data_IF_248269187040
#
_entry.id   IF_248269187040
#
_cell.length_a   1.000
_cell.length_b   1.000
_cell.length_c   1.000
_cell.angle_alpha   90.00
_cell.angle_beta   90.00
_cell.angle_gamma   90.00
#
_symmetry.space_group_name_H-M   'P 1'
#
loop_
_entity.id
_entity.type
_entity.pdbx_description
1 polymer ?
#
# COMPACT_ATOMS: atom_id res chain seq x y z
N UNK A 1 31.56 19.62 18.11
CA UNK A 1 30.91 19.97 16.92
C UNK A 1 29.86 18.33 16.93
N UNK A 2 28.38 18.39 16.94
CA UNK A 2 27.15 17.76 16.81
C UNK A 2 28.02 16.73 15.99
N UNK A 3 27.91 15.52 15.75
CA UNK A 3 28.55 14.61 15.23
C UNK A 3 27.58 13.50 14.87
N UNK A 4 26.32 13.82 14.81
CA UNK A 4 25.21 13.09 14.57
C UNK A 4 25.68 13.12 13.10
N UNK A 5 25.20 11.94 12.26
CA UNK A 5 25.37 11.52 10.81
C UNK A 5 23.85 12.04 10.80
N UNK A 6 23.61 12.49 9.20
CA UNK A 6 22.50 13.01 8.38
C UNK A 6 21.65 11.51 8.02
N UNK A 7 20.30 11.14 8.48
CA UNK A 7 19.37 9.91 7.78
C UNK A 7 18.51 11.05 7.39
N UNK A 8 18.43 9.57 6.28
CA UNK A 8 17.58 9.94 4.87
C UNK A 8 16.66 8.92 5.20
N UNK A 9 15.41 9.43 5.26
CA UNK A 9 14.20 8.51 4.86
C UNK A 9 13.28 8.37 3.51
N UNK A 10 13.37 7.68 2.84
CA UNK A 10 12.55 7.33 1.82
C UNK A 10 11.52 6.69 2.25
N UNK A 11 10.30 7.73 2.77
CA UNK A 11 8.73 7.10 3.26
C UNK A 11 8.04 6.89 1.81
N UNK A 12 7.11 6.21 1.32
CA UNK A 12 6.30 5.49 1.13
C UNK A 12 5.17 6.97 1.20
N UNK A 13 4.43 7.51 0.90
CA UNK A 13 3.05 8.27 1.12
C UNK A 13 1.99 7.22 0.76
N UNK A 14 1.91 6.52 1.88
CA UNK A 14 0.55 6.09 2.30
C UNK A 14 -0.40 6.29 3.36
N UNK A 15 -1.35 7.69 3.20
CA UNK A 15 -1.31 8.13 4.28
C UNK A 15 -2.08 7.24 5.46
N UNK A 16 -1.64 7.49 6.68
CA UNK A 16 -1.83 6.96 8.20
C UNK A 16 -1.08 6.20 8.93
N UNK A 17 0.12 6.67 9.42
CA UNK A 17 0.44 6.79 10.77
C UNK A 17 1.43 8.00 11.31
N UNK A 18 1.18 8.70 11.99
CA UNK A 18 1.84 10.03 12.70
C UNK A 18 3.02 9.56 13.55
N UNK A 19 4.24 9.17 13.69
CA UNK A 19 5.28 9.07 14.30
C UNK A 19 7.06 9.84 13.59
N UNK A 20 6.96 10.99 13.50
CA UNK A 20 7.77 11.41 13.05
C UNK A 20 9.26 10.92 12.06
N UNK A 21 9.74 11.25 11.17
CA UNK A 21 10.84 11.75 10.72
C UNK A 21 10.62 13.07 9.78
N UNK A 22 10.43 14.48 10.36
CA UNK A 22 10.67 15.21 9.58
C UNK A 22 11.84 15.08 8.62
N UNK A 23 12.22 15.27 7.56
CA UNK A 23 12.93 16.41 6.52
C UNK A 23 12.74 15.35 4.77
N UNK A 24 11.72 15.98 4.01
CA UNK A 24 11.42 15.45 3.03
C UNK A 24 10.53 15.92 2.23
N UNK A 25 9.42 16.40 2.49
CA UNK A 25 8.03 16.71 2.38
C UNK A 25 8.38 18.34 1.72
N UNK A 26 8.92 19.29 2.49
CA UNK A 26 8.92 20.61 2.59
C UNK A 26 9.70 20.52 0.15
N UNK A 27 10.45 19.84 0.03
CA UNK A 27 11.40 20.00 -1.21
C UNK A 27 10.77 20.09 -2.85
N UNK A 28 9.34 18.79 -2.31
CA UNK A 28 8.76 18.20 -3.42
C UNK A 28 7.62 19.03 -4.17
N UNK A 29 7.30 20.17 -3.34
CA UNK A 29 5.87 20.61 -4.21
C UNK A 29 6.17 22.09 -3.29
N UNK A 30 6.87 22.99 -4.15
CA UNK A 30 6.97 24.25 -4.65
C UNK A 30 5.88 23.95 -6.22
N UNK A 31 4.55 24.11 -5.69
CA UNK A 31 3.47 24.99 -6.44
C UNK A 31 3.86 26.04 -7.06
N UNK A 32 3.89 26.80 -7.87
CA UNK A 32 3.48 28.23 -8.44
C UNK A 32 2.13 28.11 -8.11
N UNK A 33 2.09 29.36 -6.86
CA UNK A 33 1.39 30.01 -6.59
C UNK A 33 1.41 31.51 -5.45
N UNK A 34 1.45 31.99 -5.59
CA UNK A 34 1.33 33.52 -5.65
C UNK A 34 0.31 33.83 -4.94
N UNK A 35 0.36 34.25 -3.04
CA UNK A 35 -0.22 35.16 -2.01
C UNK A 35 -1.63 34.75 -2.30
N UNK A 36 -1.76 34.48 -1.14
CA UNK A 36 -3.23 35.02 0.20
C UNK A 36 -2.82 34.62 1.41
N UNK A 37 -2.53 35.66 1.70
CA UNK A 37 -3.12 35.42 3.35
C UNK A 37 -4.02 35.19 4.78
N UNK A 38 -4.21 34.17 5.12
CA UNK A 38 -5.51 34.14 6.69
C UNK A 38 -4.97 32.81 7.24
N UNK A 39 -4.78 33.27 8.41
CA UNK A 39 -4.28 32.15 9.16
C UNK A 39 -5.28 31.24 9.74
N UNK A 40 -5.15 29.73 9.67
CA UNK A 40 -6.52 28.93 10.64
C UNK A 40 -5.89 28.65 11.99
N UNK A 41 -7.03 28.28 12.75
CA UNK A 41 -6.33 28.04 14.05
C UNK A 41 -6.29 26.31 14.25
N UNK A 42 -4.91 26.31 14.78
CA UNK A 42 -4.65 25.23 15.14
C UNK A 42 -5.36 24.30 16.85
N UNK A 43 -5.74 22.78 16.31
CA UNK A 43 -6.32 22.00 17.05
C UNK A 43 -5.50 21.11 17.79
N UNK A 44 -5.46 21.38 19.41
CA UNK A 44 -4.49 21.13 20.46
C UNK A 44 -5.44 19.28 20.56
N UNK A 45 -4.40 18.55 20.80
CA UNK A 45 -4.48 16.98 20.63
C UNK A 45 -4.33 16.78 22.03
N UNK A 46 -5.10 15.73 23.30
CA UNK A 46 -4.91 15.54 24.43
C UNK A 46 -4.17 14.11 24.21
N UNK A 47 -3.55 13.99 25.31
CA UNK A 47 -2.77 12.67 25.29
C UNK A 47 -4.13 11.52 25.94
N UNK A 48 -4.10 10.43 25.41
CA UNK A 48 -4.70 9.29 26.24
C UNK A 48 -3.39 7.90 26.31
N UNK A 49 -3.35 7.57 26.79
CA UNK A 49 -2.28 6.52 27.29
C UNK A 49 -2.20 5.45 26.42
N UNK A 50 -1.74 4.34 25.38
CA UNK A 50 -1.21 3.45 24.89
C UNK A 50 -1.52 2.21 26.28
N UNK A 51 -2.13 1.01 25.88
CA UNK A 51 -2.21 -0.19 26.49
C UNK A 51 -1.01 -1.22 25.81
N UNK A 52 -0.13 -1.68 27.20
CA UNK A 52 0.58 -2.56 27.16
C UNK A 52 0.77 -3.61 26.48
N UNK A 53 1.73 -4.15 26.01
CA UNK A 53 2.33 -5.26 24.91
C UNK A 53 1.95 -6.47 26.07
N UNK A 54 1.27 -6.92 25.11
CA UNK A 54 1.23 -8.85 25.34
C UNK A 54 1.80 -9.74 24.40
N UNK A 55 2.52 -10.37 24.24
CA UNK A 55 3.75 -10.57 23.38
C UNK A 55 2.75 -12.19 22.22
N UNK A 56 3.17 -11.85 20.68
CA UNK A 56 2.97 -12.50 19.90
C UNK A 56 2.56 -13.53 20.41
N UNK A 57 1.60 -14.83 20.04
CA UNK A 57 1.34 -16.17 19.83
C UNK A 57 1.91 -15.97 18.03
N UNK A 58 2.92 -16.66 17.76
CA UNK A 58 2.76 -17.48 16.24
C UNK A 58 1.25 -17.85 15.99
N UNK A 59 0.27 -17.42 15.43
CA UNK A 59 -1.13 -17.81 15.02
C UNK A 59 -1.10 -19.06 14.77
N UNK A 60 -1.36 -20.28 15.57
CA UNK A 60 -1.81 -21.63 14.02
C UNK A 60 -3.04 -21.58 14.22
N UNK A 61 -3.54 -21.05 13.10
CA UNK A 61 -5.12 -21.01 12.76
C UNK A 61 -5.66 -19.87 12.24
N UNK A 62 -5.44 -19.49 10.96
CA UNK A 62 -5.94 -19.09 9.61
C UNK A 62 -6.90 -20.25 9.57
N UNK A 63 -8.12 -20.93 9.99
CA UNK A 63 -8.55 -21.43 9.20
C UNK A 63 -9.04 -21.19 7.39
N UNK A 64 -8.32 -21.70 6.88
CA UNK A 64 -8.27 -21.69 5.70
C UNK A 64 -9.26 -20.88 4.94
N UNK A 65 -8.99 -19.86 4.33
CA UNK A 65 -10.27 -18.71 3.59
C UNK A 65 -10.39 -19.59 2.06
N UNK A 66 -10.97 -20.31 1.40
CA UNK A 66 -11.23 -21.22 0.36
C UNK A 66 -10.37 -19.97 -0.86
N UNK A 67 -10.60 -20.10 -1.88
CA UNK A 67 -10.17 -19.22 -2.56
C UNK A 67 -11.19 -18.47 -3.69
N UNK A 68 -12.73 -19.08 -3.28
CA UNK A 68 -13.93 -18.53 -3.77
C UNK A 68 -13.99 -17.51 -2.45
N UNK A 69 -14.33 -17.93 -1.13
CA UNK A 69 -14.30 -16.76 -0.15
C UNK A 69 -13.49 -15.50 0.27
N UNK A 70 -11.97 -15.40 -0.76
CA UNK A 70 -11.34 -14.46 -1.30
C UNK A 70 -11.87 -13.41 -1.88
N UNK A 71 -13.49 -13.83 -2.85
CA UNK A 71 -13.86 -12.87 -4.05
C UNK A 71 -15.46 -12.26 -3.27
N UNK A 72 -15.78 -11.08 -3.42
CA UNK A 72 -17.23 -10.21 -3.13
C UNK A 72 -17.37 -9.13 -4.25
N UNK A 73 -18.24 -9.54 -4.88
CA UNK A 73 -18.83 -8.03 -5.41
C UNK A 73 -20.31 -7.45 -4.65
N UNK A 74 -20.35 -7.99 -3.30
CA UNK A 74 -21.66 -7.73 -2.68
C UNK A 74 -22.36 -9.04 -1.75
N UNK A 75 -21.81 -10.19 -2.38
CA UNK A 75 -22.27 -11.36 -1.46
C UNK A 75 -21.82 -12.03 -0.39
N UNK A 76 -20.62 -11.20 0.36
CA UNK A 76 -20.16 -11.52 1.25
C UNK A 76 -19.40 -10.14 2.15
N UNK A 77 -19.42 -10.11 3.59
CA UNK A 77 -18.27 -9.66 4.06
C UNK A 77 -17.11 -9.76 4.38
N UNK A 78 -15.78 -9.31 3.50
CA UNK A 78 -14.68 -9.67 3.76
C UNK A 78 -13.79 -8.76 4.93
N UNK A 79 -14.50 -7.50 5.41
CA UNK A 79 -14.07 -7.07 6.55
C UNK A 79 -14.72 -7.68 7.75
N UNK A 80 -14.47 -8.40 8.62
CA UNK A 80 -15.43 -9.45 9.37
C UNK A 80 -15.74 -8.68 10.61
N UNK A 81 -14.58 -7.68 11.03
CA UNK A 81 -14.66 -6.90 12.37
C UNK A 81 -15.85 -5.95 12.59
N UNK A 82 -16.44 -5.83 11.39
CA UNK A 82 -17.37 -4.65 11.64
C UNK A 82 -18.88 -5.14 11.68
N UNK A 83 -19.88 -4.66 12.81
CA UNK A 83 -21.05 -5.35 12.68
C UNK A 83 -21.93 -4.23 12.13
N UNK A 84 -22.55 -4.73 10.74
CA UNK A 84 -23.54 -3.86 10.28
C UNK A 84 -25.03 -4.82 9.85
N UNK A 85 -25.74 -5.03 10.06
CA UNK A 85 -27.50 -5.39 9.91
C UNK A 85 -27.70 -5.09 8.35
N UNK A 86 -27.62 -3.84 8.37
CA UNK A 86 -27.97 -3.16 6.94
C UNK A 86 -26.69 -3.51 5.86
N UNK A 87 -25.30 -4.03 6.41
CA UNK A 87 -24.80 -4.23 5.24
C UNK A 87 -25.23 -5.94 5.38
N UNK A 88 -25.51 -7.40 5.91
CA UNK A 88 -26.00 -8.36 6.17
C UNK A 88 -27.28 -8.68 4.97
N UNK A 89 -28.42 -7.48 5.35
CA UNK A 89 -29.69 -7.54 4.76
C UNK A 89 -29.09 -7.06 3.51
N UNK A 90 -28.29 -6.36 2.96
CA UNK A 90 -28.06 -6.02 1.44
C UNK A 90 -27.06 -7.04 0.75
N UNK A 91 -26.38 -8.22 1.99
CA UNK A 91 -25.97 -9.34 1.24
C UNK A 91 -27.00 -9.88 0.61
N UNK A 92 -27.65 -10.61 1.32
CA UNK A 92 -28.46 -11.53 1.42
C UNK A 92 -29.90 -10.87 0.16
N UNK A 93 -30.06 -9.99 -0.26
CA UNK A 93 -31.04 -9.10 -1.09
C UNK A 93 -30.14 -9.11 -2.48
N UNK A 94 -28.62 -8.93 -2.48
CA UNK A 94 -27.61 -8.65 -3.46
C UNK A 94 -27.80 -10.36 -3.95
N UNK A 95 -27.58 -11.32 -3.50
CA UNK A 95 -27.19 -12.91 -3.47
C UNK A 95 -28.58 -13.08 -4.25
N UNK A 96 -29.91 -12.30 -3.72
CA UNK A 96 -30.87 -13.24 -4.48
C UNK A 96 -31.72 -12.06 -5.58
N UNK A 97 -30.87 -11.62 -5.85
CA UNK A 97 -30.92 -10.71 -7.44
C UNK A 97 -31.86 -9.28 -7.17
N UNK A 98 -32.13 -9.24 -6.01
CA UNK A 98 -32.95 -8.40 -6.04
C UNK A 98 -32.51 -6.90 -5.63
N UNK A 99 -31.64 -6.48 -6.66
CA UNK A 99 -30.88 -5.46 -6.33
C UNK A 99 -31.21 -3.94 -6.19
N UNK A 100 -32.72 -3.60 -6.64
CA UNK A 100 -32.95 -2.91 -5.53
C UNK A 100 -33.32 -2.78 -4.31
N UNK A 101 -33.46 -4.07 -3.35
CA UNK A 101 -33.45 -4.20 -2.52
C UNK A 101 -32.37 -4.11 -1.46
N UNK A 102 -31.06 -4.64 -2.00
CA UNK A 102 -29.79 -4.69 -2.03
C UNK A 102 -29.35 -3.48 -1.50
N UNK A 103 -29.44 -2.00 -3.11
CA UNK A 103 -29.31 -1.00 -3.01
C UNK A 103 -30.07 0.30 -1.70
N UNK A 104 -31.30 -0.22 -1.28
CA UNK A 104 -31.27 0.54 -0.11
C UNK A 104 -30.90 -0.08 1.58
N UNK A 105 -30.76 -1.15 1.12
CA UNK A 105 -30.06 -2.00 2.63
C UNK A 105 -28.46 -1.51 2.35
N UNK A 106 -27.98 -1.22 1.32
CA UNK A 106 -26.22 -0.90 1.65
C UNK A 106 -26.17 0.64 1.89
N UNK A 107 -27.25 1.54 1.27
CA UNK A 107 -27.39 2.73 1.69
C UNK A 107 -27.51 3.73 2.73
N UNK A 108 -28.41 2.46 3.64
CA UNK A 108 -28.51 2.46 4.99
C UNK A 108 -27.19 1.92 5.87
N UNK A 109 -26.70 1.25 5.29
CA UNK A 109 -24.60 0.61 5.88
C UNK A 109 -24.01 1.45 5.59
N UNK A 110 -23.85 2.05 4.36
CA UNK A 110 -22.74 3.69 4.80
C UNK A 110 -23.51 4.75 5.17
N UNK A 111 -24.67 4.97 5.56
CA UNK A 111 -24.85 5.65 6.22
C UNK A 111 -24.51 5.49 7.70
N UNK A 112 -24.53 4.66 8.46
CA UNK A 112 -24.21 4.11 9.97
C UNK A 112 -22.67 3.88 9.85
N UNK A 113 -21.92 3.90 8.85
CA UNK A 113 -20.57 3.51 8.80
C UNK A 113 -20.15 4.32 7.11
N UNK A 114 -20.20 6.04 7.29
CA UNK A 114 -19.47 6.28 5.89
C UNK A 114 -18.43 6.15 5.66
N UNK A 115 -17.41 5.94 6.28
CA UNK A 115 -16.06 5.61 6.08
C UNK A 115 -15.89 4.00 5.82
N UNK A 116 -16.55 3.24 5.64
CA UNK A 116 -16.31 1.25 5.49
C UNK A 116 -16.61 1.62 3.75
N UNK A 117 -15.58 1.30 3.22
CA UNK A 117 -15.36 1.05 1.75
C UNK A 117 -15.95 -0.01 1.13
N UNK A 118 -16.09 -1.17 1.75
CA UNK A 118 -16.51 -2.37 1.25
C UNK A 118 -18.25 -2.02 0.98
N UNK A 119 -19.02 -1.51 2.26
CA UNK A 119 -19.87 -1.21 1.89
C UNK A 119 -20.79 0.03 1.22
N UNK A 120 -19.57 0.77 0.71
CA UNK A 120 -19.54 2.16 -0.35
C UNK A 120 -19.23 0.86 -2.03
N UNK A 121 -18.46 0.02 -1.88
CA UNK A 121 -18.34 -0.40 -3.56
C UNK A 121 -19.64 -1.13 -3.45
N UNK A 122 -20.11 -2.20 -2.46
CA UNK A 122 -21.64 -2.71 -2.44
C UNK A 122 -22.63 -1.97 -2.89
N UNK A 123 -22.66 -1.47 -2.23
CA UNK A 123 -24.01 0.03 -3.25
C UNK A 123 -23.85 0.56 -3.75
N UNK A 124 -22.49 0.29 -4.48
CA UNK A 124 -22.31 1.03 -6.02
C UNK A 124 -22.78 -0.13 -7.07
N UNK A 125 -22.12 -1.61 -6.43
CA UNK A 125 -22.35 -2.57 -7.30
C UNK A 125 -23.75 -2.91 -7.49
N UNK A 126 -24.25 -2.67 -6.45
CA UNK A 126 -26.04 -2.63 -6.24
C UNK A 126 -26.72 -1.60 -7.66
N UNK A 127 -25.83 -0.52 -7.19
CA UNK A 127 -26.48 0.18 -8.59
C UNK A 127 -26.15 -0.27 -9.69
N UNK A 128 -24.85 -0.47 -9.98
CA UNK A 128 -24.68 -0.92 -11.22
C UNK A 128 -25.33 -2.10 -11.84
N UNK A 129 -26.04 -3.43 -10.77
CA UNK A 129 -26.67 -4.43 -11.42
C UNK A 129 -27.56 -3.86 -11.63
N UNK A 130 -28.73 -3.39 -11.11
CA UNK A 130 -29.88 -2.54 -11.33
C UNK A 130 -29.96 -1.84 -12.85
N UNK A 131 -28.87 -1.64 -13.38
CA UNK A 131 -28.87 -0.76 -14.37
C UNK A 131 -28.58 -1.37 -15.49
N UNK A 132 -28.41 -2.82 -15.27
CA UNK A 132 -28.39 -3.98 -16.14
C UNK A 132 -26.70 -4.13 -16.23
N UNK A 133 -25.94 -4.48 -17.61
CA UNK A 133 -24.70 -5.72 -17.19
C UNK A 133 -23.72 -4.33 -17.16
N UNK A 134 -23.03 -4.40 -15.99
CA UNK A 134 -22.00 -3.65 -15.62
C UNK A 134 -20.62 -4.25 -16.39
N UNK A 135 -19.84 -2.99 -16.75
CA UNK A 135 -18.46 -3.33 -16.79
C UNK A 135 -17.37 -3.88 -15.03
N UNK A 136 -16.82 -4.67 -15.54
CA UNK A 136 -16.14 -5.26 -14.43
C UNK A 136 -14.67 -5.37 -14.03
N UNK A 137 -14.15 -4.84 -12.84
CA UNK A 137 -13.13 -5.19 -12.28
C UNK A 137 -12.48 -5.52 -11.18
N UNK A 138 -11.44 -5.93 -10.96
CA UNK A 138 -11.01 -6.54 -9.74
C UNK A 138 -9.97 -5.75 -9.07
N UNK A 139 -10.33 -5.71 -7.82
CA UNK A 139 -9.61 -4.64 -6.74
C UNK A 139 -8.97 -6.09 -5.73
N UNK A 140 -7.64 -5.86 -5.91
CA UNK A 140 -7.32 -6.71 -5.33
C UNK A 140 -6.61 -6.36 -4.28
N UNK A 141 -6.43 -6.70 -2.69
CA UNK A 141 -6.15 -5.95 -1.63
C UNK A 141 -6.15 -6.67 -0.68
N UNK A 142 -5.39 -6.70 0.81
CA UNK A 142 -4.80 -7.44 1.51
C UNK A 142 -5.57 -7.35 2.93
N UNK A 143 -7.02 -8.12 2.33
CA UNK A 143 -7.77 -7.38 3.56
C UNK A 143 -7.52 -7.76 5.16
N UNK A 144 -6.99 -9.47 5.20
CA UNK A 144 -6.69 -9.83 6.59
C UNK A 144 -5.15 -9.65 7.04
N UNK A 145 -4.41 -9.53 6.56
CA UNK A 145 -3.08 -9.26 6.70
C UNK A 145 -2.40 -7.73 6.71
N UNK A 146 -3.34 -6.99 6.25
CA UNK A 146 -3.06 -5.24 6.33
C UNK A 146 -3.99 -4.73 5.83
N UNK A 147 -5.06 -4.73 6.77
CA UNK A 147 -6.81 -4.23 6.93
C UNK A 147 -6.56 -2.31 6.47
N UNK A 148 -5.62 -2.14 7.23
CA UNK A 148 -5.85 -0.38 7.14
C UNK A 148 -5.32 0.50 5.62
N UNK A 149 -4.42 -0.55 5.02
CA UNK A 149 -4.04 -0.49 3.31
C UNK A 149 -4.90 -0.93 2.68
N UNK A 150 -5.79 -1.96 2.92
CA UNK A 150 -6.97 -2.46 2.09
C UNK A 150 -8.07 -1.91 2.34
N UNK A 151 -8.32 -1.17 3.37
CA UNK A 151 -9.19 0.02 3.21
C UNK A 151 -9.08 1.28 2.63
N UNK A 152 -7.72 1.98 2.59
CA UNK A 152 -7.34 3.06 2.04
C UNK A 152 -7.46 2.63 0.79
N UNK A 153 -7.22 1.73 0.41
CA UNK A 153 -7.03 1.75 -1.64
C UNK A 153 -8.28 1.45 -1.73
N UNK A 154 -8.82 0.20 -0.84
CA UNK A 154 -10.63 0.47 -1.74
C UNK A 154 -10.85 2.01 -1.47
N UNK A 155 -10.74 3.18 -0.11
CA UNK A 155 -11.76 4.05 -0.34
C UNK A 155 -11.37 4.75 -1.82
N UNK A 156 -10.29 5.19 -2.38
CA UNK A 156 -10.00 5.61 -3.12
C UNK A 156 -10.66 4.81 -4.94
N UNK A 157 -10.98 3.38 -4.37
CA UNK A 157 -11.53 2.50 -5.49
C UNK A 157 -13.17 3.09 -5.42
N UNK A 158 -13.62 3.05 -4.84
CA UNK A 158 -15.20 3.36 -3.97
C UNK A 158 -15.70 4.58 -4.17
N UNK A 159 -14.78 5.70 -3.91
CA UNK A 159 -14.97 7.41 -4.76
C UNK A 159 -14.58 6.99 -6.41
N UNK A 160 -13.81 6.48 -6.78
CA UNK A 160 -13.28 6.87 -8.19
C UNK A 160 -14.42 5.93 -9.03
N UNK A 161 -15.32 4.79 -8.57
CA UNK A 161 -16.53 4.30 -8.98
C UNK A 161 -17.67 4.89 -8.51
N UNK A 162 -17.89 5.59 -7.45
CA UNK A 162 -18.96 6.05 -7.61
C UNK A 162 -19.25 7.84 -8.35
N UNK A 163 -17.54 7.90 -8.57
CA UNK A 163 -17.40 9.36 -9.76
C UNK A 163 -17.88 8.78 -11.00
N UNK A 164 -17.51 7.69 -11.81
CA UNK A 164 -18.08 6.62 -12.26
C UNK A 164 -19.30 6.52 -12.82
N UNK A 165 -20.19 6.26 -12.05
CA UNK A 165 -21.07 5.70 -11.57
C UNK A 165 -22.05 6.51 -11.68
N UNK A 166 -21.72 8.18 -11.60
CA UNK A 166 -22.91 9.20 -11.70
C UNK A 166 -23.24 9.35 -13.40
N UNK A 167 -22.52 8.70 -14.39
CA UNK A 167 -22.65 8.82 -15.33
C UNK A 167 -22.53 7.79 -16.13
N UNK A 168 -21.89 6.79 -16.00
CA UNK A 168 -21.23 5.61 -16.63
C UNK A 168 -20.98 5.62 -18.04
N UNK A 169 -20.57 4.60 -19.04
CA UNK A 169 -20.09 4.38 -20.01
C UNK A 169 -21.43 3.89 -20.70
N UNK A 170 -22.08 4.42 -21.90
CA UNK A 170 -23.02 3.95 -22.95
C UNK A 170 -24.10 3.01 -22.42
N UNK A 171 -24.26 3.93 -21.00
CA UNK A 171 -25.43 3.35 -20.03
C UNK A 171 -25.12 2.24 -19.19
N UNK A 172 -23.85 1.54 -19.37
CA UNK A 172 -23.52 0.83 -18.49
C UNK A 172 -22.49 1.25 -17.23
N UNK A 173 -22.64 1.02 -16.39
CA UNK A 173 -22.02 1.11 -14.87
C UNK A 173 -21.13 0.35 -14.36
N UNK A 174 -20.09 0.76 -13.58
CA UNK A 174 -18.82 0.10 -13.49
C UNK A 174 -18.92 -1.10 -11.89
N UNK A 175 -18.89 -2.04 -11.81
CA UNK A 175 -18.47 -3.27 -10.59
C UNK A 175 -17.53 -2.99 -10.46
N UNK A 176 -17.34 -3.73 -9.23
CA UNK A 176 -15.97 -3.95 -8.10
C UNK A 176 -15.94 -5.31 -7.70
N UNK A 177 -15.28 -5.78 -8.05
CA UNK A 177 -14.71 -7.29 -7.00
C UNK A 177 -13.63 -7.01 -6.58
N UNK A 178 -13.92 -7.27 -5.32
CA UNK A 178 -13.32 -7.22 -4.15
C UNK A 178 -12.58 -8.46 -3.80
N UNK A 179 -10.85 -8.78 -4.12
CA UNK A 179 -10.58 -10.14 -4.05
C UNK A 179 -9.04 -10.01 -2.73
N UNK A 180 -9.26 -10.47 -1.95
CA UNK A 180 -8.23 -10.61 -0.85
C UNK A 180 -7.13 -11.66 -1.49
N UNK A 181 -5.52 -10.70 -1.34
CA UNK A 181 -4.94 -11.95 -1.94
C UNK A 181 -3.79 -11.99 -0.03
N UNK A 182 -4.23 -11.56 0.76
CA UNK A 182 -3.37 -11.80 1.63
C UNK A 182 -2.29 -11.33 1.67
N UNK A 183 -2.17 -10.55 1.24
CA UNK A 183 -0.17 -10.26 0.51
C UNK A 183 0.63 -11.04 0.56
N UNK A 184 0.17 -12.03 -0.13
CA UNK A 184 0.84 -13.38 -0.38
C UNK A 184 1.26 -13.65 -1.23
N UNK A 185 2.35 -13.87 -1.86
CA UNK A 185 2.94 -14.11 -2.99
C UNK A 185 1.77 -15.52 -3.72
N UNK A 186 1.70 -16.72 -2.89
CA UNK A 186 1.22 -17.67 -3.52
C UNK A 186 -0.51 -17.44 -3.73
N UNK A 187 -1.60 -16.76 -2.61
CA UNK A 187 -2.62 -16.53 -2.83
C UNK A 187 -2.63 -15.23 -4.03
N UNK A 188 -1.78 -14.51 -3.47
CA UNK A 188 -1.65 -13.00 -5.13
C UNK A 188 -2.02 -14.24 -6.39
N UNK A 189 -1.16 -15.21 -6.86
CA UNK A 189 -1.09 -15.84 -7.82
C UNK A 189 -2.53 -16.59 -8.08
N UNK A 190 -2.94 -17.31 -7.25
CA UNK A 190 -4.16 -18.04 -7.23
C UNK A 190 -5.07 -16.90 -7.41
N UNK A 191 -5.57 -15.84 -6.93
CA UNK A 191 -6.39 -15.37 -7.23
C UNK A 191 -6.22 -14.60 -8.39
N UNK A 192 -5.09 -14.33 -8.90
CA UNK A 192 -4.90 -13.67 -10.37
C UNK A 192 -5.31 -15.20 -11.44
N UNK A 193 -4.72 -16.20 -10.81
CA UNK A 193 -5.20 -17.32 -11.67
C UNK A 193 -6.87 -17.40 -12.01
N UNK A 194 -7.75 -17.45 -10.72
CA UNK A 194 -9.25 -17.31 -10.89
C UNK A 194 -9.54 -16.00 -11.50
N UNK A 195 -8.81 -14.55 -11.66
CA UNK A 195 -9.46 -13.65 -12.17
C UNK A 195 -9.33 -14.08 -13.74
N UNK A 196 -8.10 -14.50 -14.32
CA UNK A 196 -7.83 -14.44 -15.84
C UNK A 196 -8.86 -15.77 -16.37
N UNK A 197 -9.88 -16.38 -15.48
CA UNK A 197 -10.96 -17.07 -15.97
C UNK A 197 -12.08 -17.08 -16.28
N UNK A 198 -12.31 -15.73 -15.50
CA UNK A 198 -13.35 -14.71 -15.89
C UNK A 198 -13.27 -13.79 -17.02
N UNK A 199 -13.91 -13.88 -18.13
CA UNK A 199 -13.94 -12.76 -19.24
C UNK A 199 -14.83 -11.87 -19.29
N UNK A 200 -15.40 -11.46 -18.26
CA UNK A 200 -16.58 -10.57 -17.57
C UNK A 200 -15.42 -9.13 -16.98
N UNK A 201 -14.33 -9.70 -16.56
CA UNK A 201 -13.19 -8.62 -16.33
C UNK A 201 -12.59 -7.77 -17.06
N UNK A 202 -12.84 -6.82 -17.14
CA UNK A 202 -11.58 -5.79 -18.08
C UNK A 202 -10.55 -5.46 -17.65
N UNK A 203 -10.20 -5.62 -15.87
CA UNK A 203 -8.53 -5.26 -15.67
C UNK A 203 -8.81 -5.38 -14.29
N UNK A 204 -7.37 -5.18 -13.62
CA UNK A 204 -6.93 -4.86 -11.86
C UNK A 204 -7.00 -4.05 -11.64
N UNK A 205 -7.13 -3.64 -10.40
CA UNK A 205 -6.42 -2.04 -9.91
C UNK A 205 -5.79 -3.13 -8.12
N UNK A 206 -4.86 -2.84 -8.30
CA UNK A 206 -4.18 -3.83 -7.12
C UNK A 206 -2.76 -4.59 -7.91
N UNK A 207 -1.91 -4.81 -7.27
CA UNK A 207 -1.97 -5.91 -5.86
C UNK A 207 -1.62 -4.72 -5.35
N UNK A 208 -1.35 -5.30 -3.66
CA UNK A 208 -0.78 -3.58 -2.89
C UNK A 208 0.89 -3.61 -2.63
N UNK A 209 1.32 -4.84 -2.62
CA UNK A 209 2.76 -4.96 -2.63
C UNK A 209 3.57 -5.18 -3.88
N UNK A 210 4.48 -5.22 -4.00
CA UNK A 210 5.67 -4.88 -5.47
C UNK A 210 5.62 -6.63 -5.10
N UNK A 211 6.23 -7.31 -4.47
CA UNK A 211 5.71 -8.90 -4.34
C UNK A 211 4.72 -9.54 -4.79
N UNK A 212 3.36 -9.12 -4.16
CA UNK A 212 1.78 -9.18 -4.69
C UNK A 212 2.19 -9.36 -6.00
N UNK A 213 2.16 -8.00 -6.64
CA UNK A 213 2.09 -7.35 -8.15
C UNK A 213 2.57 -8.77 -9.17
N UNK A 214 4.15 -9.02 -8.27
CA UNK A 214 4.66 -9.48 -9.57
C UNK A 214 4.42 -11.14 -9.67
N UNK A 215 3.72 -11.67 -8.94
CA UNK A 215 2.66 -12.68 -9.09
C UNK A 215 1.68 -12.57 -9.37
N UNK A 216 0.83 -11.88 -8.99
CA UNK A 216 -0.05 -11.34 -10.16
C UNK A 216 0.02 -11.05 -11.77
N UNK A 217 0.89 -10.11 -12.12
CA UNK A 217 1.06 -9.92 -13.15
C UNK A 217 1.51 -10.82 -13.96
N UNK A 218 2.44 -11.78 -14.14
CA UNK A 218 2.95 -12.78 -14.58
C UNK A 218 1.69 -13.85 -15.60
N UNK A 219 0.15 -13.69 -14.31
CA UNK A 219 -0.95 -14.81 -14.83
C UNK A 219 -1.58 -13.43 -15.98
N UNK A 220 -1.59 -12.30 -15.46
CA UNK A 220 -2.24 -10.96 -16.45
C UNK A 220 -1.65 -10.92 -17.67
N UNK A 221 -0.51 -11.18 -17.70
CA UNK A 221 0.51 -11.02 -19.24
C UNK A 221 0.13 -12.06 -19.86
N UNK A 222 -0.26 -13.67 -19.50
CA UNK A 222 -0.63 -14.77 -20.42
C UNK A 222 -2.04 -14.41 -20.94
N UNK A 223 -2.86 -13.48 -20.28
CA UNK A 223 -3.97 -13.36 -20.90
C UNK A 223 -4.37 -11.75 -20.87
N UNK A 224 -3.70 -11.05 -21.33
CA UNK A 224 -3.27 -9.85 -21.73
C UNK A 224 -4.23 -8.64 -21.15
N UNK A 225 -4.71 -8.90 -19.65
CA UNK A 225 -5.60 -8.26 -18.82
C UNK A 225 -4.78 -7.00 -18.24
N UNK A 226 -5.44 -6.45 -18.36
CA UNK A 226 -4.58 -4.57 -17.91
C UNK A 226 -4.21 -4.29 -16.27
N UNK A 227 -3.47 -4.07 -15.91
CA UNK A 227 -3.58 -4.72 -14.16
C UNK A 227 -2.42 -2.72 -13.86
N UNK A 228 -3.42 -2.35 -13.20
CA UNK A 228 -2.81 -0.77 -12.00
C UNK A 228 -2.86 -0.96 -11.35
N UNK A 229 -1.69 -0.72 -10.57
CA UNK A 229 -1.18 -0.85 -9.25
C UNK A 229 -0.98 0.78 -8.64
N UNK A 230 -1.44 0.72 -7.59
CA UNK A 230 -1.68 2.49 -6.62
C UNK A 230 -0.80 2.50 -5.57
N UNK A 231 0.44 1.27 -5.34
CA UNK A 231 1.25 1.42 -4.46
C UNK A 231 2.43 0.70 -4.78
N UNK A 232 2.48 0.05 -6.25
CA UNK A 232 3.38 -1.09 -6.40
C UNK A 232 4.44 -0.24 -7.00
N UNK A 233 6.17 0.34 -6.63
CA UNK A 233 7.26 0.93 -6.96
C UNK A 233 8.24 0.76 -7.74
N UNK A 234 8.47 -0.95 -7.39
CA UNK A 234 9.51 -1.74 -7.66
C UNK A 234 9.74 -1.38 -9.43
N UNK A 235 11.19 -1.41 -9.78
CA UNK A 235 11.56 -1.33 -10.96
C UNK A 235 11.64 -2.72 -11.87
N UNK A 236 11.37 -3.88 -11.24
CA UNK A 236 11.29 -4.95 -11.49
C UNK A 236 9.87 -5.34 -11.88
N UNK A 237 8.61 -4.29 -11.61
CA UNK A 237 7.27 -4.18 -12.18
C UNK A 237 7.19 -3.59 -13.54
N UNK A 238 7.27 -4.48 -14.75
CA UNK A 238 7.31 -4.02 -16.23
C UNK A 238 6.46 -4.52 -16.83
N UNK A 239 6.03 -4.51 -17.94
CA UNK A 239 5.17 -5.31 -19.10
C UNK A 239 4.05 -4.23 -19.71
N UNK A 240 3.51 -4.62 -20.63
CA UNK A 240 2.93 -4.00 -21.54
C UNK A 240 1.23 -3.81 -21.01
N UNK A 241 1.06 -4.48 -20.06
CA UNK A 241 -0.15 -4.78 -19.24
C UNK A 241 0.21 -4.43 -17.86
N UNK A 242 0.75 -3.40 -17.87
CA UNK A 242 1.47 -3.27 -16.45
C UNK A 242 1.48 -1.41 -16.11
N UNK A 243 0.82 -1.48 -15.81
CA UNK A 243 0.25 0.00 -15.38
C UNK A 243 0.74 0.42 -13.49
N UNK A 244 0.55 1.77 -13.04
CA UNK A 244 1.00 2.34 -11.46
C UNK A 244 0.46 3.99 -12.00
N UNK A 245 0.07 4.48 -10.45
CA UNK A 245 -0.33 5.51 -10.06
C UNK A 245 0.70 6.55 -9.20
N UNK A 246 1.58 5.58 -8.89
CA UNK A 246 3.01 5.84 -8.31
C UNK A 246 4.42 6.40 -8.94
N UNK A 247 5.55 6.99 -8.44
CA UNK A 247 6.86 6.85 -9.11
C UNK A 247 7.31 5.52 -8.96
N UNK A 248 8.10 5.41 -9.75
CA UNK A 248 9.29 4.19 -10.04
C UNK A 248 9.81 4.10 -8.65
N UNK A 249 10.75 3.55 -8.04
CA UNK A 249 11.81 3.50 -7.64
C UNK A 249 12.85 3.83 -8.26
N UNK A 250 13.33 3.49 -9.45
CA UNK A 250 14.22 4.25 -10.50
C UNK A 250 13.95 5.77 -10.23
N UNK A 251 12.96 6.58 -10.01
CA UNK A 251 13.07 8.36 -10.26
C UNK A 251 13.76 8.02 -8.60
N UNK A 252 12.72 7.44 -7.24
CA UNK A 252 12.91 7.71 -6.17
C UNK A 252 14.43 7.44 -6.04
N UNK A 253 15.00 6.71 -6.33
CA UNK A 253 16.52 6.39 -6.17
C UNK A 253 17.66 7.92 -6.69
N UNK A 254 17.58 7.99 -8.18
CA UNK A 254 17.88 9.03 -8.75
C UNK A 254 17.85 9.99 -8.03
N UNK A 255 16.61 10.73 -7.57
CA UNK A 255 16.50 11.93 -6.48
C UNK A 255 17.43 11.57 -5.39
N UNK A 256 17.40 10.60 -4.92
CA UNK A 256 17.99 10.60 -3.45
C UNK A 256 19.74 10.58 -3.63
N UNK A 257 19.80 9.82 -4.76
CA UNK A 257 21.35 9.83 -5.23
C UNK A 257 21.78 11.07 -5.00
N UNK A 258 21.21 12.41 -6.16
CA UNK A 258 21.13 13.66 -6.33
C UNK A 258 21.29 14.09 -5.18
N UNK A 259 20.33 14.18 -4.33
CA UNK A 259 20.23 14.37 -2.69
C UNK A 259 21.57 14.54 -1.64
N UNK A 260 21.77 13.15 -1.97
CA UNK A 260 23.27 13.09 -1.04
C UNK A 260 24.37 13.59 -1.60
N UNK A 261 24.33 13.76 -2.85
CA UNK A 261 25.89 14.25 -3.76
C UNK A 261 25.65 16.15 -3.43
N UNK A 262 24.26 16.25 -3.14
CA UNK A 262 23.77 18.04 -3.01
C UNK A 262 24.46 18.52 -1.80
N UNK A 263 24.21 17.55 -1.09
CA UNK A 263 24.37 17.85 0.56
C UNK A 263 26.06 17.56 0.73
N UNK A 264 26.96 16.87 0.24
CA UNK A 264 28.01 16.95 0.16
C UNK A 264 28.13 15.16 0.98
N UNK A 265 26.98 14.01 0.80
CA UNK A 265 27.39 12.88 1.33
C UNK A 265 27.73 12.05 0.11
N UNK A 266 29.75 11.74 0.56
CA UNK A 266 30.05 10.60 -0.83
C UNK A 266 29.84 9.03 -0.10
N UNK A 267 30.11 9.14 1.00
CA UNK A 267 30.00 7.92 1.62
C UNK A 267 28.91 7.57 2.35
N UNK A 268 27.84 6.48 1.68
CA UNK A 268 26.92 5.93 2.33
C UNK A 268 26.52 4.77 3.09
N UNK A 269 25.63 4.63 4.29
CA UNK A 269 25.82 2.93 3.90
C UNK A 269 24.05 2.87 3.89
N UNK A 270 23.71 2.20 3.30
CA UNK A 270 22.35 1.15 2.79
C UNK A 270 21.92 0.50 3.57
N UNK A 271 20.77 0.75 4.34
CA UNK A 271 20.40 -0.39 5.31
C UNK A 271 19.20 -1.10 4.40
N UNK A 272 18.64 -2.03 4.33
CA UNK A 272 17.82 -2.72 3.16
C UNK A 272 17.40 -4.31 3.75
N UNK A 273 16.22 -4.77 2.96
CA UNK A 273 15.86 -6.25 3.21
C UNK A 273 15.61 -6.73 2.53
N UNK A 274 16.55 -8.06 2.32
CA UNK A 274 16.48 -8.60 1.21
C UNK A 274 15.60 -9.69 0.86
N UNK A 275 14.72 -10.10 1.66
CA UNK A 275 13.10 -10.77 1.85
C UNK A 275 12.19 -9.72 0.78
N UNK A 276 12.79 -8.75 0.89
CA UNK A 276 11.47 -7.78 0.66
C UNK A 276 11.90 -7.14 -0.96
N UNK A 277 10.87 -7.32 -2.15
CA UNK A 277 10.97 -6.65 -3.48
C UNK A 277 11.04 -5.12 -3.47
N UNK A 278 10.57 -4.88 -3.29
CA UNK A 278 10.89 -3.38 -2.38
C UNK A 278 11.18 -2.56 -2.30
N UNK A 279 12.26 -3.34 -1.21
CA UNK A 279 13.48 -2.69 -0.63
C UNK A 279 14.69 -3.14 -1.22
N UNK A 280 14.95 -4.26 -1.69
CA UNK A 280 15.47 -4.47 -3.17
C UNK A 280 15.82 -3.99 -4.10
N UNK A 281 14.81 -3.34 -4.87
CA UNK A 281 14.72 -2.68 -5.98
C UNK A 281 15.20 -0.58 -5.71
N UNK A 282 14.53 -0.41 -4.55
CA UNK A 282 14.82 0.87 -4.28
C UNK A 282 16.30 0.79 -3.62
N UNK A 283 16.70 -0.31 -3.13
CA UNK A 283 18.53 -0.17 -2.82
C UNK A 283 19.60 -0.40 -4.39
N UNK A 284 18.80 -0.70 -4.97
CA UNK A 284 19.53 -1.22 -6.62
C UNK A 284 19.44 0.27 -7.10
N UNK A 285 18.24 0.83 -7.93
CA UNK A 285 18.15 1.94 -7.91
C UNK A 285 18.65 3.64 -7.54
N UNK A 286 19.15 3.26 -6.04
CA UNK A 286 20.05 4.26 -5.61
C UNK A 286 21.58 3.90 -5.60
N UNK A 287 21.76 2.75 -5.64
CA UNK A 287 23.07 2.54 -5.80
C UNK A 287 23.19 2.64 -7.35
N UNK A 288 23.04 2.39 -8.00
CA UNK A 288 23.09 2.52 -9.49
C UNK A 288 23.15 3.70 -10.10
N UNK A 289 22.67 4.68 -9.42
CA UNK A 289 22.47 6.09 -9.58
C UNK A 289 23.58 6.78 -8.84
N UNK A 290 24.10 5.87 -7.39
CA UNK A 290 25.13 6.84 -6.98
C UNK A 290 26.59 6.23 -7.13
N UNK A 291 26.40 5.43 -8.01
CA UNK A 291 27.95 4.46 -7.85
C UNK A 291 28.88 5.17 -8.64
N UNK A 292 29.02 6.80 -9.44
CA UNK A 292 29.75 7.60 -10.01
C UNK A 292 29.94 8.55 -8.61
N UNK A 293 29.10 9.12 -8.18
CA UNK A 293 28.98 9.76 -7.02
C UNK A 293 29.47 9.89 -5.74
N UNK A 294 29.79 8.81 -5.23
CA UNK A 294 30.28 8.21 -4.11
C UNK A 294 30.63 6.57 -3.38
N UNK A 295 30.81 6.38 -2.73
CA UNK A 295 30.98 5.22 -2.52
C UNK A 295 29.42 4.46 -1.02
N UNK A 296 29.52 3.34 -1.25
CA UNK A 296 28.00 2.81 -0.58
C UNK A 296 28.64 1.37 0.35
N UNK A 297 28.02 1.36 1.43
CA UNK A 297 28.36 0.03 2.26
C UNK A 297 27.11 -0.22 2.43
N UNK A 298 26.80 -1.38 2.45
CA UNK A 298 25.11 -2.19 2.40
C UNK A 298 24.87 -3.27 3.41
N UNK A 299 24.02 -2.86 4.40
CA UNK A 299 23.49 -4.02 5.47
C UNK A 299 22.11 -4.56 5.13
N UNK A 300 21.67 -5.89 5.24
CA UNK A 300 20.78 -6.50 4.79
C UNK A 300 20.30 -6.47 6.62
N UNK A 301 19.11 -5.80 6.83
CA UNK A 301 18.41 -5.83 8.15
C UNK A 301 17.60 -7.12 8.37
N UNK A 302 17.47 -8.29 7.64
CA UNK A 302 16.99 -9.45 7.37
C UNK A 302 17.74 -10.54 7.96
N UNK A 303 19.10 -10.02 7.86
CA UNK A 303 20.41 -10.66 8.28
C UNK A 303 19.91 -11.52 9.80
N UNK A 304 20.05 -12.94 9.92
CA UNK A 304 19.55 -12.63 11.44
C UNK A 304 21.17 -12.68 12.32
N UNK A 305 21.99 -12.18 12.55
CA UNK A 305 23.20 -11.66 12.95
C UNK A 305 23.09 -9.85 13.12
N UNK A 306 22.36 -9.36 12.31
CA UNK A 306 22.29 -8.19 12.06
C UNK A 306 21.94 -7.19 13.36
N UNK A 307 22.91 -6.57 14.12
CA UNK A 307 22.88 -5.79 15.45
C UNK A 307 22.97 -4.41 15.10
N UNK A 308 21.95 -3.75 14.90
CA UNK A 308 21.99 -2.15 14.73
C UNK A 308 22.87 -1.38 15.50
N UNK A 309 22.94 -1.85 16.77
CA UNK A 309 23.82 -0.80 17.75
C UNK A 309 25.25 -0.56 17.63
N UNK A 310 25.43 -1.71 17.07
CA UNK A 310 27.03 -2.41 16.78
C UNK A 310 27.71 -2.30 15.61
N UNK A 311 26.49 -2.15 14.62
CA UNK A 311 26.76 -1.70 12.98
C UNK A 311 27.13 -0.45 13.10
N UNK A 312 26.22 0.57 13.88
CA UNK A 312 25.69 1.72 13.35
C UNK A 312 27.20 2.34 14.35
N UNK A 313 27.55 1.65 15.73
CA UNK A 313 29.06 2.21 16.21
C UNK A 313 30.37 2.04 15.16
N UNK A 314 29.77 1.04 14.71
CA UNK A 314 31.21 0.54 13.72
C UNK A 314 31.46 1.52 12.50
N UNK A 315 30.13 2.00 12.09
CA UNK A 315 30.21 2.86 10.98
C UNK A 315 30.62 4.55 11.65
N UNK A 316 30.70 4.92 12.77
CA UNK A 316 31.08 5.81 12.91
C UNK A 316 32.42 6.62 12.74
N UNK A 317 32.27 7.68 11.95
CA UNK A 317 34.04 8.60 11.22
C UNK A 317 33.68 7.66 10.04
N UNK A 318 33.31 6.38 9.68
CA UNK A 318 33.53 5.61 8.32
C UNK A 318 32.40 6.12 7.48
N UNK A 319 31.22 6.73 6.99
CA UNK A 319 30.40 7.70 6.28
C UNK A 319 29.79 8.64 7.06
N UNK A 320 29.19 9.25 5.63
CA UNK A 320 28.63 10.97 5.95
C UNK A 320 27.17 10.58 5.97
N UNK A 321 26.27 9.41 5.92
CA UNK A 321 25.05 9.27 6.03
C UNK A 321 24.86 8.10 6.10
N UNK A 322 23.33 7.59 6.74
CA UNK A 322 22.60 6.59 6.53
C UNK A 322 21.61 6.83 5.92
N UNK A 323 21.36 6.10 5.20
CA UNK A 323 19.83 5.82 4.34
C UNK A 323 19.36 4.24 4.58
N UNK A 324 17.80 4.08 4.73
CA UNK A 324 17.17 3.23 5.50
C UNK A 324 15.88 2.91 4.21
N UNK A 325 15.50 1.74 3.89
CA UNK A 325 14.91 1.66 3.01
C UNK A 325 14.34 0.06 3.37
N UNK A 326 13.05 0.20 5.34
CA UNK A 326 12.50 -0.93 4.91
C UNK A 326 11.72 -1.37 4.26
N UNK A 327 11.31 -2.33 4.65
CA UNK A 327 10.12 -3.01 3.94
C UNK A 327 8.65 -2.86 5.53
N UNK A 328 7.31 -3.07 5.26
CA UNK A 328 6.40 -2.80 6.43
C UNK A 328 6.44 -4.01 7.30
N UNK A 329 7.38 -4.81 7.30
CA UNK A 329 7.24 -5.57 8.75
C UNK A 329 7.73 -5.27 9.69
N UNK A 330 7.10 -5.15 10.89
CA UNK A 330 7.21 -4.94 12.50
C UNK A 330 8.13 -5.11 12.51
N UNK A 331 8.95 -6.29 12.38
CA UNK A 331 10.59 -6.83 13.05
C UNK A 331 11.52 -5.59 11.72
N UNK A 332 11.56 -5.27 11.03
CA UNK A 332 12.22 -4.83 9.78
C UNK A 332 12.14 -3.42 10.56
N UNK A 333 10.58 -2.54 10.51
CA UNK A 333 10.44 -1.38 11.29
C UNK A 333 11.31 -1.23 12.20
N UNK A 334 11.06 -1.93 13.26
CA UNK A 334 11.75 -2.08 14.36
C UNK A 334 13.37 -1.64 14.66
N UNK A 335 13.91 -3.13 13.49
CA UNK A 335 15.43 -2.60 13.44
C UNK A 335 15.78 -1.49 12.85
N UNK A 336 15.08 -1.04 12.05
CA UNK A 336 15.26 0.53 11.14
C UNK A 336 15.28 1.50 11.93
N UNK A 337 14.40 1.62 12.82
CA UNK A 337 14.20 2.85 14.54
C UNK A 337 15.27 2.53 15.29
N UNK A 338 15.93 0.95 15.40
CA UNK A 338 17.13 0.91 16.32
C UNK A 338 18.44 1.51 15.83
N UNK A 339 18.47 1.54 14.48
CA UNK A 339 19.51 2.23 13.20
C UNK A 339 19.23 3.94 13.65
N UNK A 340 18.29 3.81 14.19
CA UNK A 340 18.49 5.95 13.79
C UNK A 340 18.35 6.29 14.95
N UNK A 341 17.82 5.33 16.13
CA UNK A 341 18.07 5.43 17.72
C UNK A 341 19.61 5.57 18.05
N UNK A 342 20.60 4.33 17.67
CA UNK A 342 21.72 4.32 17.53
C UNK A 342 22.26 5.31 17.28
N UNK A 343 21.92 5.88 16.01
CA UNK A 343 22.72 7.11 15.32
C UNK A 343 22.86 8.32 15.88
N UNK A 344 21.23 8.75 16.21
CA UNK A 344 20.54 10.09 17.32
C UNK A 344 22.08 9.79 18.61
N UNK A 345 22.04 8.86 19.34
CA UNK A 345 23.61 8.41 20.45
C UNK A 345 24.90 8.72 19.98
N UNK A 346 25.13 8.93 18.91
CA UNK A 346 26.39 9.00 18.26
C UNK A 346 26.96 10.72 18.61
#
# INVERSE_FOLDING_TARGET
MNNTLKIIFATLSTIGTLTIIIVLWELAFQPLITTDNNPIPDPTPSLSPSPTSTPSPTNPNVIGISLEQRFSSGDRRLFTNQVNRNADQGIEAFKAGNYDEAYQQFRQAVNTAPSDPEVQIYLNNSQARKSGKPFILAAVVPVDTKQTNAEEMLRGVAQAQSQFNQQGFNGRLLEIIIVNDSNNKNYAQQVAQEIITNNDILGVIGHNSAGASAEGLKEYETAGIAMISPTSTSTNLSGNVFFRTVPSDGKSGQFLARYAVKNNMSKVAVFYTSSSNYSQSLKEAFINSFKLLGSTRVFDMSDPNFEPKSTVRALQNQVDSFVLFPNTDNKITNLSLQVADANASL
#
